data_IF_498295112149
#
_entry.id   IF_498295112149
#
_cell.length_a   1.000
_cell.length_b   1.000
_cell.length_c   1.000
_cell.angle_alpha   90.00
_cell.angle_beta   90.00
_cell.angle_gamma   90.00
#
_symmetry.space_group_name_H-M   'P 1'
#
loop_
_entity.id
_entity.type
_entity.pdbx_description
1 polymer ?
#
# COMPACT_ATOMS: atom_id res chain seq x y z
N UNK A 1 -9.95 5.20 -17.80
CA UNK A 1 -8.97 4.48 -17.00
C UNK A 1 -9.71 3.43 -16.40
N UNK A 2 -9.11 2.33 -16.49
CA UNK A 2 -10.15 1.28 -15.44
C UNK A 2 -8.72 0.57 -14.77
N UNK A 3 -8.57 0.50 -13.41
CA UNK A 3 -7.78 0.22 -12.57
C UNK A 3 -8.27 -0.79 -11.53
N UNK A 4 -7.28 -1.57 -11.67
CA UNK A 4 -7.95 -2.66 -10.80
C UNK A 4 -6.52 -3.22 -9.41
N UNK A 5 -6.89 -3.46 -8.46
CA UNK A 5 -6.30 -3.44 -7.24
C UNK A 5 -6.34 -5.28 -7.21
N UNK A 6 -5.32 -5.10 -5.84
CA UNK A 6 -4.91 -6.71 -5.23
C UNK A 6 -4.34 -6.57 -3.91
N UNK A 7 -5.16 -7.08 -3.08
CA UNK A 7 -4.20 -7.28 -1.75
C UNK A 7 -4.14 -8.51 -1.69
N UNK A 8 -2.74 -8.81 -1.35
CA UNK A 8 -2.91 -10.41 -1.03
C UNK A 8 -2.73 -10.56 0.33
N UNK A 9 -2.17 -9.80 1.30
CA UNK A 9 -2.26 -10.64 2.58
C UNK A 9 -2.50 -9.45 3.82
N UNK A 10 -3.16 -8.31 3.24
CA UNK A 10 -3.64 -7.70 4.21
C UNK A 10 -5.16 -7.83 5.17
N UNK A 11 -5.16 -8.82 5.80
CA UNK A 11 -5.95 -9.75 6.52
C UNK A 11 -6.43 -8.54 7.76
N UNK A 12 -7.34 -8.53 7.77
CA UNK A 12 -7.76 -7.34 9.11
C UNK A 12 -7.21 -6.17 9.11
N UNK A 13 -6.88 -5.44 8.21
CA UNK A 13 -6.02 -4.32 8.15
C UNK A 13 -6.06 -3.90 6.55
N UNK A 14 -6.53 -2.38 7.01
CA UNK A 14 -6.24 -1.55 5.35
C UNK A 14 -4.92 -1.26 4.78
N UNK A 15 -4.77 -1.92 3.54
CA UNK A 15 -3.84 -1.62 2.71
C UNK A 15 -3.70 0.15 2.42
N UNK A 16 -2.86 0.64 3.37
CA UNK A 16 -3.07 2.32 3.10
C UNK A 16 -2.44 2.67 1.44
N UNK A 17 -1.50 1.59 0.87
CA UNK A 17 -0.61 1.59 -0.57
C UNK A 17 -1.98 1.90 -1.75
N UNK A 18 -2.67 0.61 -1.21
CA UNK A 18 -3.60 0.71 -1.97
C UNK A 18 -4.93 1.75 -2.18
N UNK A 19 -4.97 2.01 -0.70
CA UNK A 19 -6.38 2.96 -0.62
C UNK A 19 -5.22 4.53 -1.49
N UNK A 20 -4.42 4.77 -0.88
CA UNK A 20 -3.46 5.93 -1.91
C UNK A 20 -3.91 5.89 -3.00
N UNK A 21 -3.68 4.78 -4.03
CA UNK A 21 -3.85 4.39 -5.17
C UNK A 21 -4.87 4.94 -6.00
N UNK A 22 -5.76 4.22 -4.69
CA UNK A 22 -7.10 4.37 -5.62
C UNK A 22 -7.90 5.72 -5.32
N UNK A 23 -7.66 6.43 -4.06
CA UNK A 23 -8.02 7.99 -4.36
C UNK A 23 -7.34 8.75 -5.54
N UNK A 24 -5.73 8.73 -5.40
CA UNK A 24 -4.64 9.26 -6.64
C UNK A 24 -5.98 8.74 -8.24
N UNK A 25 -5.92 7.36 -8.32
CA UNK A 25 -6.72 7.47 -9.50
C UNK A 25 -8.31 7.99 -9.81
N UNK A 26 -8.43 7.14 -8.88
CA UNK A 26 -9.89 8.31 -9.24
C UNK A 26 -9.94 9.96 -9.23
N UNK A 27 -9.26 10.19 -8.41
CA UNK A 27 -9.38 11.91 -8.28
C UNK A 27 -8.64 12.70 -9.88
N UNK A 28 -8.56 11.37 -10.84
CA UNK A 28 -7.75 11.69 -12.23
C UNK A 28 -9.22 11.32 -13.00
N UNK A 29 -10.23 10.90 -12.61
CA UNK A 29 -11.26 10.32 -13.20
C UNK A 29 -11.47 8.67 -13.80
N UNK A 30 -10.46 8.05 -13.19
CA UNK A 30 -10.37 6.51 -13.16
C UNK A 30 -11.04 6.11 -12.26
N UNK A 31 -11.97 4.54 -13.04
CA UNK A 31 -12.95 3.89 -12.53
C UNK A 31 -11.60 2.56 -11.85
N UNK A 32 -11.92 2.64 -10.16
CA UNK A 32 -10.91 1.50 -9.51
C UNK A 32 -11.49 0.74 -8.78
N UNK A 33 -11.25 -0.58 -9.13
CA UNK A 33 -12.10 -1.32 -7.86
C UNK A 33 -10.90 -2.75 -8.04
N UNK A 34 -11.17 -3.18 -6.46
CA UNK A 34 -10.32 -4.71 -6.63
C UNK A 34 -10.65 -5.66 -7.82
N UNK A 35 -9.99 -6.47 -8.38
CA UNK A 35 -9.99 -7.27 -9.05
C UNK A 35 -11.00 -8.21 -9.29
N UNK A 36 -11.46 -8.43 -10.18
CA UNK A 36 -12.71 -9.45 -10.16
C UNK A 36 -12.25 -10.47 -11.38
N UNK A 37 -13.01 -11.79 -11.13
CA UNK A 37 -12.97 -12.73 -12.27
C UNK A 37 -13.41 -12.27 -13.65
N UNK A 38 -12.35 -12.61 -14.46
CA UNK A 38 -12.92 -12.04 -16.12
C UNK A 38 -12.94 -10.92 -15.93
N UNK A 39 -12.56 -10.01 -15.72
CA UNK A 39 -12.20 -8.52 -15.22
C UNK A 39 -11.15 -7.96 -16.47
N UNK A 40 -11.55 -6.83 -17.23
CA UNK A 40 -10.74 -6.24 -18.03
C UNK A 40 -9.94 -4.81 -17.34
N UNK A 41 -8.84 -4.80 -17.28
CA UNK A 41 -8.04 -3.10 -17.06
C UNK A 41 -6.79 -3.34 -17.45
N UNK A 42 -6.36 -1.21 -17.11
CA UNK A 42 -5.46 -1.07 -18.20
C UNK A 42 -4.16 -1.01 -17.43
N UNK A 43 -4.77 -1.12 -15.71
CA UNK A 43 -3.56 -1.28 -14.76
C UNK A 43 -3.99 -1.99 -13.79
N UNK A 44 -2.89 -2.88 -13.30
CA UNK A 44 -3.64 -3.61 -12.10
C UNK A 44 -2.69 -3.39 -11.08
N UNK A 45 -2.50 -3.08 -9.60
CA UNK A 45 -1.59 -2.51 -8.67
C UNK A 45 -1.72 -3.91 -7.45
N UNK A 46 -0.69 -4.67 -7.73
CA UNK A 46 -0.57 -5.75 -6.62
C UNK A 46 -0.10 -5.53 -5.17
N UNK A 47 -0.10 -5.43 -4.09
CA UNK A 47 0.83 -5.05 -3.44
C UNK A 47 0.71 -6.31 -1.84
N UNK A 48 1.82 -6.84 -1.59
CA UNK A 48 2.03 -8.12 -0.67
C UNK A 48 2.75 -7.57 0.56
N UNK A 49 2.70 -7.56 1.91
CA UNK A 49 3.22 -7.54 2.61
C UNK A 49 4.08 -8.30 3.40
N UNK A 50 3.91 -9.29 3.43
CA UNK A 50 4.74 -10.55 3.33
C UNK A 50 5.37 -11.28 2.33
N UNK A 51 6.35 -11.83 2.43
CA UNK A 51 7.29 -12.49 1.17
C UNK A 51 6.70 -13.44 0.86
N UNK A 52 6.33 -14.76 1.88
CA UNK A 52 5.99 -15.96 1.99
C UNK A 52 4.16 -16.20 1.45
N UNK A 53 3.27 -14.86 1.52
CA UNK A 53 2.23 -14.94 0.97
C UNK A 53 2.35 -15.05 -0.67
N UNK A 54 1.56 -15.94 -0.99
CA UNK A 54 1.06 -16.29 -2.95
C UNK A 54 -0.27 -15.10 -3.27
N UNK A 55 -0.01 -14.34 -4.73
CA UNK A 55 -1.22 -14.06 -5.38
C UNK A 55 -1.81 -14.98 -5.44
N UNK A 56 -3.44 -14.41 -5.10
CA UNK A 56 -4.85 -15.03 -5.60
C UNK A 56 -4.84 -15.68 -6.96
N UNK A 57 -5.34 -16.54 -6.86
CA UNK A 57 -5.14 -16.93 -8.62
C UNK A 57 -7.13 -16.53 -8.89
N UNK A 58 -6.53 -15.46 -9.47
CA UNK A 58 -7.76 -14.71 -10.09
C UNK A 58 -7.58 -14.56 -11.50
N UNK A 59 -8.13 -14.94 -12.44
CA UNK A 59 -8.23 -14.81 -13.63
C UNK A 59 -8.52 -13.07 -14.39
N UNK A 60 -7.76 -12.51 -14.97
CA UNK A 60 -8.45 -11.08 -15.42
C UNK A 60 -7.23 -10.94 -16.85
N UNK A 61 -7.67 -9.98 -17.02
CA UNK A 61 -7.07 -9.05 -18.29
C UNK A 61 -6.35 -8.02 -18.10
N UNK A 62 -5.25 -7.65 -18.33
CA UNK A 62 -4.38 -5.90 -17.89
C UNK A 62 -3.40 -6.17 -18.88
N UNK A 63 -3.47 -4.61 -19.37
CA UNK A 63 -2.00 -4.34 -20.15
C UNK A 63 -0.88 -4.08 -19.06
N UNK A 64 -1.01 -3.10 -18.11
CA UNK A 64 0.37 -3.27 -17.21
C UNK A 64 -0.22 -3.34 -15.43
N UNK A 65 0.93 -3.88 -15.64
CA UNK A 65 1.00 -4.74 -14.06
C UNK A 65 2.40 -4.34 -13.31
N UNK A 66 1.73 -3.76 -11.69
CA UNK A 66 2.70 -2.93 -10.99
C UNK A 66 2.66 -3.84 -9.56
N UNK A 67 3.70 -4.14 -8.83
CA UNK A 67 3.64 -5.03 -7.60
C UNK A 67 4.56 -4.14 -6.45
N UNK A 68 4.24 -4.12 -5.28
CA UNK A 68 4.85 -3.04 -4.81
C UNK A 68 4.53 -3.85 -3.29
N UNK A 69 4.96 -3.13 -2.31
CA UNK A 69 4.96 -3.71 -0.57
C UNK A 69 6.20 -4.46 -0.48
N UNK A 70 6.33 -4.86 1.10
CA UNK A 70 7.68 -5.16 1.50
C UNK A 70 7.82 -6.31 1.42
N UNK A 71 6.85 -7.33 0.67
CA UNK A 71 6.23 -8.84 0.21
C UNK A 71 7.39 -9.27 -0.88
N UNK A 72 7.41 -7.73 -1.83
CA UNK A 72 7.85 -8.07 -3.39
C UNK A 72 9.69 -7.85 -3.16
N UNK A 73 9.47 -6.29 -2.72
CA UNK A 73 10.64 -5.58 -2.70
C UNK A 73 11.02 -4.04 -1.74
N UNK A 74 11.71 -4.03 -0.84
CA UNK A 74 11.94 -2.91 0.14
C UNK A 74 12.42 -1.90 -0.36
N UNK A 75 12.97 -1.85 -1.17
CA UNK A 75 12.52 -0.26 -2.23
C UNK A 75 11.96 0.42 -2.88
N UNK A 76 11.02 -0.49 -3.15
CA UNK A 76 9.80 -0.18 -3.95
C UNK A 76 9.35 0.59 -3.42
N UNK A 77 9.29 1.83 -3.98
CA UNK A 77 8.22 3.25 -2.86
C UNK A 77 7.13 3.52 -4.29
N UNK A 78 5.79 4.21 -3.36
CA UNK A 78 5.14 4.57 -4.02
C UNK A 78 5.63 5.81 -4.85
N UNK A 79 4.95 6.85 -5.69
CA UNK A 79 5.41 7.84 -6.39
C UNK A 79 5.11 8.95 -5.17
N UNK A 80 5.89 9.92 -5.44
CA UNK A 80 5.57 11.02 -4.27
C UNK A 80 4.13 11.53 -4.27
N UNK A 81 3.51 11.84 -5.45
CA UNK A 81 1.92 12.27 -5.74
C UNK A 81 1.23 11.10 -5.25
N UNK A 82 1.43 10.26 -5.22
CA UNK A 82 0.41 9.15 -4.56
C UNK A 82 0.84 8.87 -3.08
N UNK A 83 1.75 8.79 -2.93
CA UNK A 83 2.38 8.83 -1.10
C UNK A 83 1.45 9.93 -0.50
N UNK A 84 1.61 11.55 -0.75
CA UNK A 84 0.85 12.21 -0.29
C UNK A 84 -0.61 12.66 -0.60
N UNK A 85 -1.19 11.65 -1.01
CA UNK A 85 -3.25 11.66 -1.53
C UNK A 85 -3.51 11.08 -0.48
N UNK A 86 -4.57 11.15 -0.15
CA UNK A 86 -5.59 11.47 1.10
C UNK A 86 -5.59 9.98 0.55
N UNK A 87 -6.00 8.93 2.00
CA UNK A 87 -6.34 7.42 1.41
C UNK A 87 -7.62 7.90 1.21
N UNK A 88 -8.23 6.54 0.16
CA UNK A 88 -9.47 6.02 -0.05
C UNK A 88 -10.17 5.05 1.04
N UNK A 89 -10.67 6.04 2.01
CA UNK A 89 -11.57 4.97 3.24
C UNK A 89 -12.08 3.87 2.82
N UNK A 90 -13.29 4.72 1.41
CA UNK A 90 -14.04 3.88 1.15
C UNK A 90 -13.56 2.47 0.17
N UNK A 91 -12.86 1.79 0.26
CA UNK A 91 -12.24 0.84 -0.26
C UNK A 91 -11.94 -0.11 0.65
N UNK A 92 -12.10 0.23 1.94
CA UNK A 92 -12.31 -0.53 3.10
C UNK A 92 -13.11 -0.29 4.30
N UNK A 93 -14.78 -0.40 4.11
CA UNK A 93 -15.61 0.61 4.59
C UNK A 93 -15.36 -0.14 6.25
N UNK A 94 -15.37 -0.72 5.98
CA UNK A 94 -15.35 -2.16 7.35
C UNK A 94 -14.55 -2.01 8.69
N UNK A 95 -12.81 -1.52 7.95
CA UNK A 95 -12.08 -1.57 8.35
C UNK A 95 -11.54 -0.21 9.05
N UNK A 96 -12.01 0.79 8.13
CA UNK A 96 -12.07 2.47 8.41
C UNK A 96 -12.93 3.54 9.04
N UNK A 97 -14.15 2.28 9.36
CA UNK A 97 -15.60 3.04 9.32
C UNK A 97 -15.26 4.22 10.60
N UNK A 98 -14.03 3.79 12.07
CA UNK A 98 -14.20 4.86 12.78
C UNK A 98 -12.39 4.83 13.34
N UNK A 99 -11.76 5.02 11.84
CA UNK A 99 -10.36 5.24 12.48
C UNK A 99 -9.46 5.45 10.95
N UNK A 100 -8.82 6.43 11.26
CA UNK A 100 -8.05 7.24 10.36
C UNK A 100 -6.37 6.18 10.26
N UNK A 101 -5.92 5.78 9.29
CA UNK A 101 -4.58 5.54 8.88
C UNK A 101 -3.38 5.79 8.41
N UNK A 102 -1.96 6.33 8.78
CA UNK A 102 -1.58 6.88 8.04
C UNK A 102 0.12 6.85 8.83
N UNK A 103 1.01 7.62 8.29
CA UNK A 103 2.35 7.62 9.14
C UNK A 103 2.88 9.05 8.76
N UNK A 104 2.90 9.05 10.35
CA UNK A 104 3.50 10.95 10.28
C UNK A 104 4.99 10.89 10.35
N UNK A 105 5.48 9.74 10.95
CA UNK A 105 7.19 9.27 10.40
C UNK A 105 7.70 8.12 10.12
N UNK A 106 8.82 8.22 9.38
CA UNK A 106 9.12 6.44 8.68
C UNK A 106 10.63 6.21 9.66
N UNK A 107 11.30 5.15 9.60
CA UNK A 107 12.65 4.94 10.26
C UNK A 107 12.70 4.23 11.38
N UNK A 108 13.47 3.96 11.97
CA UNK A 108 13.67 3.12 13.32
C UNK A 108 14.93 3.07 13.85
N UNK A 109 15.80 4.00 15.24
CA UNK A 109 16.63 3.72 15.43
C UNK A 109 17.18 2.50 16.42
N UNK A 110 16.57 1.56 16.27
CA UNK A 110 16.75 0.28 16.92
C UNK A 110 17.52 -0.41 16.26
N UNK A 111 18.94 -0.33 15.77
CA UNK A 111 19.47 -1.01 15.15
C UNK A 111 19.55 -2.87 15.27
N UNK A 112 19.68 -3.00 16.57
CA UNK A 112 19.44 -3.95 17.41
C UNK A 112 18.31 -5.41 16.68
N UNK A 113 17.76 -4.95 16.09
CA UNK A 113 16.45 -5.34 15.47
C UNK A 113 16.25 -5.51 14.39
N UNK A 114 17.22 -4.64 13.74
CA UNK A 114 17.47 -5.23 12.02
C UNK A 114 17.72 -6.19 11.46
N UNK A 115 16.89 -6.83 10.33
CA UNK A 115 17.27 -8.09 9.61
C UNK A 115 18.88 -8.45 9.25
N UNK A 116 19.08 -7.21 8.92
CA UNK A 116 20.79 -6.84 8.05
C UNK A 116 21.69 -7.32 9.42
N UNK A 117 21.18 -6.82 10.45
CA UNK A 117 22.44 -7.33 11.76
C UNK A 117 21.57 -8.33 12.66
N UNK A 118 20.73 -9.44 12.13
CA UNK A 118 20.77 -11.13 12.48
C UNK A 118 19.66 -10.54 13.27
N UNK A 119 18.44 -9.40 13.49
CA UNK A 119 17.28 -9.26 13.75
C UNK A 119 16.06 -9.77 13.32
N UNK A 120 15.07 -9.37 13.50
CA UNK A 120 13.66 -9.78 12.85
C UNK A 120 12.80 -8.54 12.10
N UNK A 121 13.38 -7.74 13.05
CA UNK A 121 12.33 -6.52 11.84
C UNK A 121 13.04 -5.81 10.86
N UNK A 122 12.00 -6.05 9.89
CA UNK A 122 12.42 -5.28 8.65
C UNK A 122 12.85 -2.99 8.41
N UNK A 123 11.97 -2.80 9.53
CA UNK A 123 11.43 -1.06 9.54
C UNK A 123 13.36 -0.45 9.30
N UNK A 124 14.49 -1.01 10.15
CA UNK A 124 15.61 -0.04 9.71
C UNK A 124 16.17 -0.71 8.39
N UNK A 125 15.40 -1.58 7.84
CA UNK A 125 15.88 -1.73 7.01
C UNK A 125 15.35 -1.02 5.08
N UNK A 126 14.50 -1.05 5.87
CA UNK A 126 13.06 -0.44 4.58
C UNK A 126 12.84 0.90 4.68
N UNK A 127 13.22 1.06 6.13
CA UNK A 127 12.75 2.69 5.97
C UNK A 127 13.99 3.96 6.77
N UNK A 128 14.76 2.98 7.10
CA UNK A 128 16.37 3.49 7.36
C UNK A 128 16.18 3.73 9.07
N UNK A 129 17.40 3.82 9.56
CA UNK A 129 17.98 3.98 10.84
C UNK A 129 17.68 5.38 11.77
N UNK A 130 17.10 6.49 11.08
CA UNK A 130 16.72 7.60 12.05
C UNK A 130 15.16 7.61 11.57
N UNK A 131 14.49 8.17 12.43
CA UNK A 131 12.89 8.31 12.65
C UNK A 131 12.68 10.06 11.79
N UNK A 132 11.73 9.56 10.95
CA UNK A 132 11.95 11.48 9.81
C UNK A 132 10.58 11.53 9.77
N UNK A 133 9.90 12.55 9.86
CA UNK A 133 8.95 12.98 9.60
C UNK A 133 8.66 12.79 8.22
N UNK A 134 7.65 12.20 7.66
CA UNK A 134 7.43 12.04 6.08
C UNK A 134 5.83 12.34 5.53
N UNK A 135 4.82 12.77 6.66
CA UNK A 135 3.08 13.62 6.07
C UNK A 135 2.96 14.16 7.60
N UNK A 136 2.30 15.16 7.29
CA UNK A 136 1.19 15.73 8.55
C UNK A 136 -0.12 15.04 8.51
N UNK A 137 -0.33 15.48 9.60
CA UNK A 137 -1.81 14.50 10.25
C UNK A 137 -2.90 14.75 9.50
N UNK A 138 -3.21 15.95 8.46
CA UNK A 138 -3.96 16.04 7.99
C UNK A 138 -4.09 15.29 6.48
N UNK A 139 -2.78 14.75 5.76
CA UNK A 139 -2.84 14.14 4.87
C UNK A 139 -3.55 12.65 4.88
N UNK A 140 -4.24 12.49 6.28
CA UNK A 140 -4.80 10.97 6.31
C UNK A 140 -5.58 10.94 7.11
N UNK A 141 -6.07 12.39 7.92
CA UNK A 141 -6.90 12.24 8.75
C UNK A 141 -7.66 14.09 8.97
N UNK A 142 -8.51 14.43 8.49
CA UNK A 142 -9.46 15.54 8.95
C UNK A 142 -10.59 15.89 9.85
N UNK A 143 -10.29 15.15 10.67
CA UNK A 143 -11.17 15.32 11.99
C UNK A 143 -12.12 14.51 12.40
#
# INVERSE_FOLDING_TARGET
>A
MKVGLIDVDSHNYPNLCLMKISAYFKAKGAEVEFCKPGGFYDRVYISKIFTESKEPDIQYTVAEVFRGGSGYDLENKLTHDIEHTYPDYGLYPELTKDTAFGWLTRGCPRLNHAQSRGGFCITPDKDGCKSIKVADLKEFWDG
#
